data_IF_967102065311
#
_entry.id   IF_967102065311
#
_cell.length_a   1.000
_cell.length_b   1.000
_cell.length_c   1.000
_cell.angle_alpha   90.00
_cell.angle_beta   90.00
_cell.angle_gamma   90.00
#
_symmetry.space_group_name_H-M   'P 1'
#
loop_
_entity.id
_entity.type
_entity.pdbx_description
1 polymer ?
#
# COMPACT_ATOMS: atom_id res chain seq x y z
N UNK A 1 8.14 13.47 20.29
CA UNK A 1 7.98 12.95 19.27
C UNK A 1 6.44 12.25 19.62
N UNK A 2 6.07 12.53 18.74
CA UNK A 2 4.14 11.84 18.33
C UNK A 2 4.32 10.36 17.92
N UNK A 3 3.77 9.50 18.50
CA UNK A 3 3.36 7.81 17.90
C UNK A 3 2.97 7.86 16.74
N UNK A 4 3.49 7.53 15.68
CA UNK A 4 2.81 7.48 14.44
C UNK A 4 3.05 6.14 13.65
N UNK A 5 1.39 5.86 13.34
CA UNK A 5 1.30 4.54 12.73
C UNK A 5 0.69 4.76 11.53
N UNK A 6 1.76 3.76 10.36
CA UNK A 6 1.34 4.07 9.14
C UNK A 6 0.85 2.55 7.92
N UNK A 7 -0.32 3.13 7.64
CA UNK A 7 -1.23 2.34 6.95
C UNK A 7 -1.22 2.55 5.90
N UNK A 8 -0.58 1.49 5.28
CA UNK A 8 -0.46 1.33 3.57
C UNK A 8 -0.98 0.12 2.58
N UNK A 9 -1.61 0.88 1.69
CA UNK A 9 -2.22 0.11 0.58
C UNK A 9 -1.15 -0.15 -0.26
N UNK A 10 -1.24 -1.76 -0.52
CA UNK A 10 -0.15 -2.24 -1.27
C UNK A 10 -0.06 -2.17 -3.03
N UNK A 11 -1.76 -2.13 -3.13
CA UNK A 11 -1.85 -2.10 -4.32
C UNK A 11 -1.82 -0.47 -4.93
N UNK A 12 -2.49 0.37 -4.53
CA UNK A 12 -2.48 1.79 -4.39
C UNK A 12 -1.14 2.34 -4.55
N UNK A 13 -0.01 1.92 -3.74
CA UNK A 13 1.31 2.36 -3.51
C UNK A 13 1.69 1.50 -4.86
N UNK A 14 1.39 0.37 -5.23
CA UNK A 14 2.21 -0.40 -6.52
C UNK A 14 2.17 0.47 -7.58
N UNK A 15 0.74 0.47 -7.77
CA UNK A 15 -0.18 0.95 -9.30
C UNK A 15 0.23 2.46 -9.74
N UNK A 16 0.30 3.65 -7.79
CA UNK A 16 0.71 4.56 -8.41
C UNK A 16 1.53 5.29 -7.86
N UNK A 17 2.90 4.29 -7.86
CA UNK A 17 4.44 4.86 -7.41
C UNK A 17 5.18 3.71 -8.04
N UNK A 18 4.87 2.38 -8.43
CA UNK A 18 6.09 1.67 -8.42
C UNK A 18 5.96 0.88 -9.80
N UNK A 19 4.87 0.67 -10.37
CA UNK A 19 4.35 -0.05 -11.43
C UNK A 19 5.21 0.86 -12.65
N UNK A 20 6.15 -0.04 -14.17
CA UNK A 20 6.27 0.58 -14.73
C UNK A 20 7.80 1.15 -14.13
N UNK A 21 8.13 1.44 -12.84
CA UNK A 21 9.39 1.90 -12.38
C UNK A 21 10.87 1.12 -12.08
N UNK A 22 11.86 1.31 -12.44
CA UNK A 22 13.13 0.59 -11.67
C UNK A 22 13.43 0.91 -10.06
N UNK A 23 11.76 1.01 -9.25
CA UNK A 23 11.92 1.18 -8.04
C UNK A 23 11.03 0.69 -7.32
N UNK A 24 11.31 -0.49 -7.91
CA UNK A 24 10.65 -1.74 -7.45
C UNK A 24 10.62 -2.51 -5.78
N UNK A 25 11.81 -2.45 -5.51
CA UNK A 25 12.62 -2.92 -4.00
C UNK A 25 12.48 -1.67 -3.55
N UNK A 26 11.63 -0.93 -3.19
CA UNK A 26 10.94 0.19 -2.27
C UNK A 26 11.18 -0.03 -0.51
N UNK A 27 11.64 0.98 -0.13
CA UNK A 27 11.91 1.00 1.48
C UNK A 27 10.76 1.91 1.58
N UNK A 28 9.80 1.18 2.50
CA UNK A 28 8.40 1.96 2.88
C UNK A 28 8.88 2.97 4.57
N UNK A 29 9.26 2.03 5.39
CA UNK A 29 9.98 3.17 6.12
C UNK A 29 10.70 4.06 6.31
N UNK A 30 11.54 4.18 4.83
CA UNK A 30 12.50 5.16 4.76
C UNK A 30 11.81 6.00 4.34
N UNK A 31 10.72 5.76 3.27
CA UNK A 31 9.51 6.49 2.59
C UNK A 31 9.12 7.48 3.60
N UNK A 32 8.57 6.52 4.69
CA UNK A 32 7.66 7.53 5.37
C UNK A 32 8.22 8.27 5.99
N UNK A 33 8.87 7.81 6.73
CA UNK A 33 10.10 8.87 7.52
C UNK A 33 11.00 10.23 6.97
N UNK A 34 11.44 9.95 5.59
CA UNK A 34 11.49 10.95 5.04
C UNK A 34 10.24 11.90 4.77
N UNK A 35 9.04 11.96 4.31
CA UNK A 35 7.58 12.30 4.52
C UNK A 35 7.32 12.93 5.41
N UNK A 36 7.12 11.90 6.85
CA UNK A 36 6.27 12.73 7.72
C UNK A 36 7.73 13.35 8.95
N UNK A 37 9.09 13.43 8.81
CA UNK A 37 9.97 14.02 9.40
C UNK A 37 9.32 15.17 10.21
N UNK A 38 10.23 15.04 11.27
CA UNK A 38 10.28 16.47 12.32
C UNK A 38 9.88 15.18 13.72
N UNK A 39 8.29 15.61 14.29
CA UNK A 39 7.90 15.40 15.68
C UNK A 39 7.66 14.08 15.43
N UNK A 40 7.37 13.14 14.18
CA UNK A 40 6.94 12.34 14.28
C UNK A 40 7.65 10.91 14.11
N UNK A 41 7.55 10.15 15.61
CA UNK A 41 8.29 8.70 15.68
C UNK A 41 7.39 7.90 14.59
N UNK A 42 7.78 6.89 13.74
CA UNK A 42 7.46 5.96 13.48
C UNK A 42 7.41 4.63 14.09
N UNK A 43 5.79 4.19 15.01
CA UNK A 43 6.13 2.91 15.90
C UNK A 43 5.14 1.95 15.23
N UNK A 44 4.62 2.06 14.37
CA UNK A 44 3.87 0.87 13.53
C UNK A 44 4.06 1.07 11.89
N UNK A 45 4.18 0.24 10.80
CA UNK A 45 3.86 0.20 9.71
C UNK A 45 2.79 -1.06 9.42
N UNK A 46 1.71 -0.80 9.18
CA UNK A 46 0.40 -1.83 8.54
C UNK A 46 0.58 -1.61 7.30
N UNK A 47 1.07 -3.16 6.50
CA UNK A 47 1.21 -3.11 4.94
C UNK A 47 0.00 -4.08 4.61
N UNK A 48 -0.66 -3.65 4.04
CA UNK A 48 -2.27 -4.46 3.30
C UNK A 48 -2.37 -4.92 1.87
N UNK A 49 -2.04 -6.41 1.59
CA UNK A 49 -1.51 -6.30 -0.03
C UNK A 49 -2.39 -7.97 -0.19
N UNK A 50 -2.42 -8.05 -1.03
CA UNK A 50 -2.89 -9.86 -1.49
C UNK A 50 -1.80 -10.17 -2.56
N UNK A 51 -1.85 -11.78 -2.31
CA UNK A 51 -0.86 -12.23 -3.28
C UNK A 51 -1.28 -12.66 -4.41
N UNK A 52 -0.92 -12.32 -5.41
CA UNK A 52 -0.99 -12.02 -6.58
C UNK A 52 -0.92 -14.03 -6.79
N UNK A 53 -2.01 -14.37 -7.43
CA UNK A 53 -2.08 -15.68 -7.72
C UNK A 53 -0.75 -16.44 -8.26
N UNK A 54 -0.47 -17.39 -8.13
CA UNK A 54 0.62 -17.63 -8.86
C UNK A 54 0.31 -19.00 -9.71
N UNK A 55 -0.87 -19.18 -10.30
CA UNK A 55 -1.21 -19.98 -11.66
C UNK A 55 -1.24 -19.12 -12.98
N UNK A 56 -1.41 -17.64 -11.93
CA UNK A 56 -1.73 -16.59 -13.21
C UNK A 56 -0.25 -16.30 -13.56
N UNK A 57 0.43 -15.47 -12.99
CA UNK A 57 1.93 -14.94 -12.72
C UNK A 57 2.61 -15.24 -11.80
N UNK A 58 3.46 -16.99 -12.40
CA UNK A 58 4.30 -17.62 -11.25
C UNK A 58 5.26 -16.46 -10.72
N UNK A 59 6.06 -15.76 -11.70
CA UNK A 59 7.37 -15.21 -11.59
C UNK A 59 7.20 -13.45 -10.46
N UNK A 60 5.78 -13.32 -11.11
CA UNK A 60 5.09 -11.89 -10.35
C UNK A 60 5.10 -12.41 -8.80
N UNK A 61 4.32 -13.88 -8.85
CA UNK A 61 3.64 -13.81 -7.21
C UNK A 61 5.29 -14.65 -6.16
N UNK A 62 6.12 -14.55 -7.09
CA UNK A 62 7.34 -15.11 -6.23
C UNK A 62 8.51 -13.67 -6.21
N UNK A 63 8.29 -12.62 -7.12
CA UNK A 63 9.11 -11.61 -6.46
C UNK A 63 8.29 -10.44 -5.85
N UNK A 64 6.89 -11.00 -5.88
CA UNK A 64 6.22 -10.07 -4.08
C UNK A 64 6.30 -11.03 -3.31
N UNK A 65 6.33 -12.30 -3.23
CA UNK A 65 6.98 -12.93 -1.98
C UNK A 65 8.09 -12.64 -1.32
N UNK A 66 9.39 -12.66 -1.83
CA UNK A 66 10.40 -12.33 -1.74
C UNK A 66 10.89 -10.49 -1.41
N UNK A 67 10.07 -9.93 -2.30
CA UNK A 67 10.03 -8.08 -1.20
C UNK A 67 9.39 -8.58 -0.20
N UNK A 68 8.18 -8.93 -0.12
CA UNK A 68 7.72 -8.96 1.29
C UNK A 68 8.55 -9.70 2.35
N UNK A 69 8.85 -10.76 1.90
CA UNK A 69 10.28 -11.31 2.88
C UNK A 69 11.37 -10.19 3.27
N UNK A 70 11.73 -9.66 2.01
CA UNK A 70 12.48 -8.46 2.86
C UNK A 70 12.23 -7.73 3.78
N UNK A 71 10.95 -6.83 3.46
CA UNK A 71 10.14 -5.42 4.24
C UNK A 71 10.33 -6.15 5.73
N UNK A 72 10.18 -7.29 6.08
CA UNK A 72 9.71 -8.00 7.18
C UNK A 72 11.42 -8.14 7.91
N UNK A 73 11.99 -8.67 6.95
CA UNK A 73 13.44 -8.85 7.53
C UNK A 73 14.43 -7.33 7.70
N UNK A 74 13.86 -5.80 6.87
CA UNK A 74 14.22 -4.88 7.48
C UNK A 74 13.89 -4.34 8.08
N UNK A 75 12.11 -4.11 8.52
CA UNK A 75 11.63 -3.21 8.94
C UNK A 75 11.04 -4.05 10.74
N UNK A 76 11.39 -3.81 11.83
CA UNK A 76 10.95 -4.54 12.87
C UNK A 76 9.81 -3.85 13.36
N UNK A 77 9.28 -2.59 13.12
CA UNK A 77 7.53 -2.23 12.77
C UNK A 77 7.00 -2.57 12.04
N UNK A 78 7.20 -3.07 10.99
CA UNK A 78 6.10 -3.74 9.80
C UNK A 78 5.55 -5.12 9.92
N UNK A 79 4.12 -5.04 9.76
CA UNK A 79 3.21 -5.33 10.09
C UNK A 79 2.36 -5.83 8.87
N UNK A 80 2.19 -7.32 8.17
CA UNK A 80 1.55 -7.77 6.89
C UNK A 80 0.69 -8.01 6.92
N UNK A 81 -0.66 -7.78 6.42
CA UNK A 81 -1.83 -8.26 6.21
C UNK A 81 -3.07 -8.47 5.02
N UNK A 82 -2.68 -9.31 5.08
CA UNK A 82 -3.30 -10.73 3.52
C UNK A 82 -4.80 -10.23 3.45
N UNK A 83 -5.24 -9.90 2.26
CA UNK A 83 -6.48 -10.11 1.58
C UNK A 83 -6.16 -11.57 1.04
N UNK A 84 -7.08 -11.74 0.16
CA UNK A 84 -7.06 -12.97 -0.78
C UNK A 84 -8.04 -12.08 -2.47
N UNK A 85 -7.40 -13.20 -3.41
CA UNK A 85 -8.04 -13.56 -4.78
C UNK A 85 -9.26 -14.45 -4.47
N UNK A 86 -10.09 -13.64 -5.23
CA UNK A 86 -11.43 -14.65 -5.56
C UNK A 86 -11.25 -15.38 -7.10
N UNK A 87 -11.29 -16.31 -7.63
CA UNK A 87 -11.75 -16.37 -8.82
C UNK A 87 -12.84 -17.18 -9.33
N UNK A 88 -13.87 -16.61 -10.04
CA UNK A 88 -14.83 -17.46 -10.65
C UNK A 88 -15.54 -17.10 -11.64
N UNK A 89 -16.15 -17.71 -12.36
CA UNK A 89 -16.40 -18.13 -13.56
C UNK A 89 -17.84 -17.04 -14.04
N UNK A 90 -17.87 -15.82 -14.53
CA UNK A 90 -18.60 -15.34 -15.42
C UNK A 90 -19.07 -14.90 -16.59
N UNK A 91 -20.88 -15.28 -16.74
CA UNK A 91 -20.85 -14.77 -18.22
C UNK A 91 -21.16 -13.59 -18.38
N UNK A 92 -19.96 -12.88 -19.12
CA UNK A 92 -20.15 -11.13 -19.14
C UNK A 92 -19.96 -10.87 -20.87
N UNK A 93 -20.58 -9.72 -21.28
CA UNK A 93 -20.74 -9.29 -22.32
C UNK A 93 -18.85 -9.18 -23.22
N UNK A 94 -18.94 -9.78 -24.65
CA UNK A 94 -17.71 -10.27 -25.32
C UNK A 94 -17.62 -8.56 -25.62
N UNK A 95 -16.39 -8.41 -25.27
CA UNK A 95 -15.47 -6.92 -26.00
C UNK A 95 -15.53 -7.30 -27.45
N UNK A 96 -15.67 -8.76 -28.29
CA UNK A 96 -15.19 -8.09 -29.83
C UNK A 96 -16.47 -9.62 -30.32
N UNK A 97 -17.56 -9.20 -30.43
CA UNK A 97 -18.67 -9.72 -30.80
C UNK A 97 -18.32 -9.83 -32.35
N UNK A 98 -19.33 -11.26 -32.66
CA UNK A 98 -19.90 -12.26 -32.01
C UNK A 98 -18.50 -13.70 -31.26
N UNK A 99 -19.38 -14.48 -29.88
CA UNK A 99 -20.60 -14.64 -30.05
C UNK A 99 -20.90 -12.95 -28.67
N UNK A 100 -22.23 -12.58 -28.52
CA UNK A 100 -22.11 -11.91 -27.53
C UNK A 100 -22.17 -11.51 -26.24
N UNK A 101 -21.66 -12.88 -25.72
CA UNK A 101 -21.19 -12.98 -24.52
C UNK A 101 -20.05 -13.97 -24.46
N UNK A 102 -19.80 -14.00 -23.53
CA UNK A 102 -18.19 -15.16 -23.24
C UNK A 102 -18.38 -15.31 -21.74
N UNK A 103 -18.03 -17.28 -21.20
CA UNK A 103 -17.54 -17.29 -20.46
C UNK A 103 -16.17 -16.53 -20.11
N UNK A 104 -15.66 -15.64 -18.75
CA UNK A 104 -14.65 -15.45 -18.04
C UNK A 104 -14.50 -15.73 -16.85
N UNK A 105 -12.91 -15.94 -16.43
CA UNK A 105 -12.70 -15.89 -14.97
C UNK A 105 -12.36 -14.58 -14.77
N UNK A 106 -12.92 -14.07 -13.79
CA UNK A 106 -13.05 -13.07 -13.31
C UNK A 106 -12.51 -13.06 -12.09
N UNK A 107 -11.19 -12.77 -11.94
CA UNK A 107 -10.39 -12.32 -10.52
C UNK A 107 -10.55 -11.18 -9.73
N UNK A 108 -10.74 -11.05 -8.65
CA UNK A 108 -11.51 -9.60 -7.54
C UNK A 108 -10.42 -9.81 -6.24
N UNK A 109 -9.44 -8.81 -6.30
CA UNK A 109 -8.85 -8.80 -4.53
C UNK A 109 -10.06 -8.57 -3.54
N UNK A 110 -9.96 -9.19 -2.79
CA UNK A 110 -11.12 -9.13 -1.40
C UNK A 110 -10.20 -9.08 -0.28
N UNK A 111 -10.28 -7.85 1.13
CA UNK A 111 -10.00 -7.71 1.67
C UNK A 111 -9.10 -6.85 2.29
N UNK A 112 -8.07 -6.36 1.23
CA UNK A 112 -7.14 -5.66 1.76
C UNK A 112 -7.18 -4.47 2.29
N UNK A 113 -8.62 -3.73 1.33
CA UNK A 113 -9.09 -2.17 1.82
C UNK A 113 -10.22 -2.04 2.97
N UNK A 114 -11.27 -2.75 3.16
CA UNK A 114 -11.56 -3.23 4.65
C UNK A 114 -10.89 -3.63 5.50
N UNK A 115 -9.71 -4.79 5.68
CA UNK A 115 -8.56 -4.59 6.63
C UNK A 115 -7.95 -3.20 6.72
N UNK A 116 -7.68 -2.59 6.38
CA UNK A 116 -7.13 -1.46 6.18
C UNK A 116 -7.73 -0.44 7.03
N UNK A 117 -8.84 0.03 6.71
CA UNK A 117 -10.04 0.33 7.12
C UNK A 117 -10.46 0.15 8.98
N UNK A 118 -10.44 -1.00 9.29
CA UNK A 118 -10.89 -1.62 10.48
C UNK A 118 -9.53 -1.47 10.89
N UNK A 119 -8.57 -1.72 10.91
CA UNK A 119 -7.21 -1.59 11.78
C UNK A 119 -6.94 -0.42 11.93
N UNK A 120 -6.61 0.57 10.95
CA UNK A 120 -7.17 2.47 11.46
C UNK A 120 -7.75 2.77 12.61
N UNK A 121 -9.02 2.66 11.77
CA UNK A 121 -10.06 2.57 13.36
C UNK A 121 -9.70 2.01 14.71
N UNK A 122 -9.31 0.56 14.51
CA UNK A 122 -9.70 -0.37 15.48
C UNK A 122 -7.98 0.27 16.56
N UNK A 123 -7.00 0.96 15.95
CA UNK A 123 -6.01 0.75 17.10
C UNK A 123 -6.38 2.63 16.90
N UNK A 124 -6.58 3.40 16.40
CA UNK A 124 -7.22 4.45 16.61
C UNK A 124 -7.50 4.65 18.47
N UNK A 125 -8.82 3.80 18.29
CA UNK A 125 -9.52 3.87 19.71
C UNK A 125 -9.16 2.92 20.57
N UNK A 126 -7.87 2.19 20.17
CA UNK A 126 -6.95 1.26 21.48
C UNK A 126 -5.33 2.40 21.61
N UNK A 127 -6.38 3.75 21.29
CA UNK A 127 -4.66 4.32 21.56
C UNK A 127 -3.50 3.41 21.14
N UNK A 128 -3.05 3.05 19.95
CA UNK A 128 -2.10 2.62 19.68
C UNK A 128 -1.24 3.90 18.65
N UNK A 129 -1.57 4.85 18.91
CA UNK A 129 -1.13 6.02 17.92
C UNK A 129 -1.51 7.43 17.99
N UNK A 130 -0.96 8.10 18.25
CA UNK A 130 -1.18 9.47 18.37
C UNK A 130 -1.57 10.38 16.61
N UNK A 131 -0.73 9.80 15.89
CA UNK A 131 -1.12 10.19 14.45
C UNK A 131 -1.21 9.05 13.89
N UNK A 132 -1.86 9.06 12.82
CA UNK A 132 -2.58 7.78 11.66
C UNK A 132 -2.36 8.37 10.73
N UNK A 133 -1.39 7.32 9.71
CA UNK A 133 -0.99 8.22 8.33
C UNK A 133 -1.87 6.83 7.64
N UNK A 134 -2.29 7.01 6.21
CA UNK A 134 -2.75 6.01 5.04
C UNK A 134 -2.17 6.59 4.28
N UNK A 135 -1.45 5.81 3.88
CA UNK A 135 -0.59 6.02 2.32
C UNK A 135 -1.84 4.95 0.91
N UNK A 136 -2.48 5.94 0.57
CA UNK A 136 -3.44 5.58 -0.72
C UNK A 136 -3.79 6.55 -1.38
N UNK A 137 -4.66 6.63 -2.63
CA UNK A 137 -5.43 7.29 -3.01
C UNK A 137 -6.86 6.68 -3.56
N UNK A 138 -7.44 5.81 -2.84
CA UNK A 138 -8.66 5.60 -2.28
C UNK A 138 -9.55 6.34 -2.01
N UNK A 139 -10.96 6.64 -2.38
CA UNK A 139 -11.95 7.32 -1.60
C UNK A 139 -12.72 6.89 -1.17
N UNK A 140 -12.57 5.52 -0.95
CA UNK A 140 -13.42 4.48 -0.10
C UNK A 140 -12.98 4.86 1.25
N UNK A 141 -11.25 4.83 1.86
CA UNK A 141 -11.19 4.89 2.48
C UNK A 141 -11.44 6.59 3.32
N UNK A 142 -12.18 7.27 2.85
CA UNK A 142 -12.49 8.79 3.53
C UNK A 142 -12.95 8.58 4.78
N UNK A 143 -14.21 7.55 4.61
CA UNK A 143 -14.96 7.20 5.88
C UNK A 143 -14.03 6.63 7.45
N UNK A 144 -13.07 6.13 6.82
CA UNK A 144 -12.10 5.77 8.08
C UNK A 144 -11.34 7.07 8.69
N UNK A 145 -10.48 7.56 7.48
CA UNK A 145 -9.98 8.87 7.88
C UNK A 145 -11.09 10.10 9.00
N UNK A 146 -12.21 9.92 8.56
CA UNK A 146 -13.55 10.70 9.14
C UNK A 146 -13.63 10.32 10.53
N UNK A 147 -13.67 8.89 10.49
CA UNK A 147 -13.88 8.69 12.10
C UNK A 147 -12.81 8.46 12.79
N UNK A 148 -11.89 8.18 12.44
CA UNK A 148 -10.32 8.43 13.04
C UNK A 148 -10.31 9.94 13.74
N UNK A 149 -10.51 10.78 12.67
CA UNK A 149 -10.36 12.37 12.76
C UNK A 149 -11.18 12.79 13.97
N UNK A 150 -12.41 12.29 13.62
CA UNK A 150 -13.82 13.11 14.60
C UNK A 150 -14.08 12.34 16.00
N UNK A 151 -14.05 11.25 15.82
CA UNK A 151 -14.53 10.12 16.82
C UNK A 151 -13.44 9.71 17.82
N UNK A 152 -12.64 8.98 17.35
CA UNK A 152 -11.43 9.28 17.89
C UNK A 152 -10.38 10.30 18.25
N UNK A 153 -10.65 11.25 17.43
CA UNK A 153 -9.68 12.61 18.35
C UNK A 153 -7.96 12.50 17.60
N UNK A 154 -7.74 10.98 16.46
CA UNK A 154 -6.50 11.36 16.56
C UNK A 154 -6.18 12.46 15.40
N UNK A 155 -5.05 12.81 15.25
CA UNK A 155 -4.60 13.63 13.58
C UNK A 155 -4.02 12.63 12.95
N UNK A 156 -4.75 12.86 11.50
CA UNK A 156 -4.45 12.24 10.48
C UNK A 156 -4.17 12.72 9.83
N UNK A 157 -3.29 11.88 8.53
CA UNK A 157 -2.70 12.34 7.82
C UNK A 157 -2.48 11.53 6.32
N UNK A 158 -2.50 11.93 5.41
CA UNK A 158 -2.57 11.22 4.11
C UNK A 158 -1.69 11.19 2.92
N UNK A 159 -0.49 10.17 2.61
CA UNK A 159 0.46 10.26 1.60
C UNK A 159 0.24 9.41 0.28
N UNK A 160 0.09 10.45 -0.62
CA UNK A 160 -0.80 9.93 -1.53
C UNK A 160 0.48 9.60 -2.83
N UNK A 161 0.48 7.97 -3.24
CA UNK A 161 1.23 7.59 -4.35
C UNK A 161 0.53 7.71 -5.47
N UNK A 162 1.20 9.14 -6.31
CA UNK A 162 0.87 9.89 -7.34
C UNK A 162 2.15 9.59 -8.75
N UNK A 163 1.59 8.98 -9.31
CA UNK A 163 2.35 8.96 -11.09
C UNK A 163 2.55 9.99 -11.44
N UNK A 164 3.24 10.94 -12.53
CA UNK A 164 2.84 11.60 -13.33
C UNK A 164 1.73 10.84 -14.18
N UNK A 165 0.21 12.10 -13.89
CA UNK A 165 -0.87 11.98 -14.71
C UNK A 165 -1.56 11.59 -14.23
N UNK A 166 -2.13 10.84 -12.86
CA UNK A 166 -2.42 10.45 -11.69
C UNK A 166 -3.11 11.38 -10.98
N UNK A 167 -4.19 11.91 -11.21
CA UNK A 167 -5.06 12.84 -10.00
C UNK A 167 -5.15 12.55 -8.89
N UNK A 168 -5.11 13.20 -7.47
CA UNK A 168 -5.43 13.62 -6.32
C UNK A 168 -6.67 13.03 -6.17
N UNK A 169 -7.23 11.84 -5.30
CA UNK A 169 -8.86 11.92 -4.76
C UNK A 169 -9.10 13.13 -3.96
N UNK A 170 -9.55 13.96 -4.67
CA UNK A 170 -10.11 15.38 -3.98
C UNK A 170 -11.25 15.17 -2.72
N UNK A 171 -11.88 14.11 -2.96
CA UNK A 171 -12.73 13.63 -1.54
C UNK A 171 -11.36 13.49 -0.22
N UNK A 172 -10.84 12.38 -0.86
CA UNK A 172 -9.63 12.22 0.13
C UNK A 172 -8.52 12.67 0.61
N UNK A 173 -8.20 13.73 0.23
CA UNK A 173 -7.66 15.12 0.34
C UNK A 173 -7.74 15.88 1.07
N UNK A 174 -9.54 15.73 1.53
CA UNK A 174 -9.69 16.94 2.59
C UNK A 174 -10.03 16.82 3.35
N UNK A 175 -10.33 15.18 3.82
CA UNK A 175 -10.50 14.36 4.84
C UNK A 175 -9.77 14.45 5.83
N UNK A 176 -8.32 14.37 5.63
CA UNK A 176 -7.43 14.52 6.99
C UNK A 176 -6.81 15.57 6.98
N UNK A 177 -6.00 15.83 8.60
CA UNK A 177 -5.50 16.96 9.15
C UNK A 177 -4.43 17.54 7.97
N UNK A 178 -3.73 16.90 7.36
CA UNK A 178 -2.40 17.14 6.37
C UNK A 178 -2.58 16.18 5.05
N UNK A 179 -2.50 16.47 3.98
CA UNK A 179 -2.31 15.58 2.75
C UNK A 179 -0.40 15.55 2.45
N UNK A 180 -0.02 14.66 2.34
CA UNK A 180 1.65 14.93 1.59
C UNK A 180 1.53 14.23 0.49
N UNK A 181 2.66 14.18 -0.64
CA UNK A 181 2.46 13.37 -2.04
C UNK A 181 3.88 12.33 -2.30
N UNK A 182 3.68 11.00 -2.27
CA UNK A 182 4.99 10.31 -2.48
C UNK A 182 5.62 11.07 -3.54
N UNK A 183 6.41 11.81 -3.49
CA UNK A 183 7.10 12.33 -4.60
C UNK A 183 8.00 11.33 -5.87
N UNK A 184 8.83 11.32 -6.67
CA UNK A 184 9.15 10.85 -7.49
C UNK A 184 10.66 10.24 -7.06
N UNK A 185 11.22 12.06 -6.70
CA UNK A 185 12.48 11.76 -5.99
C UNK A 185 12.53 10.84 -4.55
N UNK A 186 11.65 11.71 -3.68
CA UNK A 186 11.56 10.39 -2.47
C UNK A 186 11.63 8.32 -2.65
N UNK A 187 10.34 7.97 -4.04
CA UNK A 187 10.91 6.95 -4.38
C UNK A 187 11.80 6.25 -5.09
N UNK A 188 12.87 6.93 -5.56
CA UNK A 188 14.26 6.72 -6.02
C UNK A 188 14.93 7.21 -4.97
N UNK A 189 15.01 7.55 -3.89
CA UNK A 189 15.93 7.27 -2.67
C UNK A 189 15.46 6.48 -2.10
N UNK A 190 14.42 6.06 -1.56
CA UNK A 190 14.22 4.89 -0.54
C UNK A 190 13.91 3.85 -0.98
N UNK A 191 15.17 3.15 -1.57
CA UNK A 191 15.35 1.92 -1.87
C UNK A 191 15.71 1.04 -0.80
N UNK A 192 15.26 -0.26 -0.69
CA UNK A 192 15.76 -1.18 0.00
C UNK A 192 17.31 -0.85 -0.16
N UNK A 193 18.43 -1.90 0.60
CA UNK A 193 19.94 -2.15 -0.01
C UNK A 193 19.71 -2.93 -0.67
N UNK A 194 20.95 -3.65 -1.49
CA UNK A 194 20.82 -4.43 -3.48
C UNK A 194 20.88 -6.10 -2.21
N UNK A 195 21.38 -6.29 -1.37
CA UNK A 195 21.29 -7.19 -0.17
C UNK A 195 20.50 -6.84 1.21
N UNK A 196 19.46 -7.46 1.92
CA UNK A 196 19.26 -7.32 2.75
C UNK A 196 20.16 -7.69 4.16
N UNK A 197 21.00 -6.64 4.78
CA UNK A 197 22.19 -7.32 5.80
C UNK A 197 21.39 -8.46 6.58
N UNK A 198 22.17 -9.54 6.48
CA UNK A 198 22.17 -10.78 7.58
C UNK A 198 21.11 -11.98 7.08
N UNK A 199 20.85 -11.47 5.26
CA UNK A 199 19.82 -12.52 5.06
C UNK A 199 20.39 -13.29 3.40
N UNK A 200 20.16 -13.77 2.53
CA UNK A 200 19.71 -14.15 1.10
C UNK A 200 18.61 -13.43 0.49
N UNK A 201 18.28 -12.42 0.68
CA UNK A 201 17.27 -11.81 0.57
C UNK A 201 17.93 -11.00 -0.59
N UNK A 202 17.94 -10.68 -2.05
CA UNK A 202 18.85 -9.78 -2.73
C UNK A 202 17.90 -9.16 -3.94
N UNK A 203 17.71 -7.93 -3.66
CA UNK A 203 16.94 -7.20 -5.40
C UNK A 203 16.96 -8.10 -6.41
N UNK A 204 15.72 -8.49 -6.98
CA UNK A 204 15.57 -8.88 -7.97
C UNK A 204 16.46 -8.04 -9.70
N UNK A 205 16.92 -9.06 -9.96
CA UNK A 205 17.76 -8.59 -11.39
C UNK A 205 16.89 -7.52 -12.40
N UNK A 206 15.56 -8.25 -12.59
CA UNK A 206 14.70 -7.35 -13.64
C UNK A 206 13.96 -6.21 -13.05
N UNK A 207 14.60 -5.99 -11.83
CA UNK A 207 14.12 -4.41 -10.83
C UNK A 207 15.24 -3.45 -11.47
N UNK A 208 16.54 -4.00 -11.72
CA UNK A 208 17.68 -3.36 -12.16
C UNK A 208 17.76 -2.32 -13.34
N UNK A 209 16.47 -2.86 -14.06
CA UNK A 209 16.57 -2.02 -15.27
C UNK A 209 14.96 -1.41 -15.40
#
# INVERSE_FOLDING_TARGET
>A
MRRTAVYVDGFNLYYGALRNTPYRWFDIDRACSTILHGDNQIVQIKYFTALVDGSIDPDGQQRQKLYIKALKAWSSHLEVHYGHFLAHAKHMKNANPPPAFCNVINIEEKGSDVNLAAHFIRDAFLDEYDVGVVVSNDSDLVEAVRIVKEDAQKVTGVILPLRKGRRASKKLSKAPHFVRELRSTTVAASQLPEQIPDTKLFKPERWAK
#
